data_IF_261006616363
#
_entry.id   IF_261006616363
#
_cell.length_a   1.000
_cell.length_b   1.000
_cell.length_c   1.000
_cell.angle_alpha   90.00
_cell.angle_beta   90.00
_cell.angle_gamma   90.00
#
_symmetry.space_group_name_H-M   'P 1'
#
loop_
_entity.id
_entity.type
_entity.pdbx_description
1 polymer ?
#
# COMPACT_ATOMS: atom_id res chain seq x y z
N UNK A 1 29.48 4.84 -14.87
CA UNK A 1 27.83 4.59 -13.54
C UNK A 1 28.10 4.49 -12.48
N UNK A 2 27.33 5.38 -12.15
CA UNK A 2 27.23 5.56 -10.44
C UNK A 2 26.02 5.09 -9.84
N UNK A 3 26.33 3.88 -8.81
CA UNK A 3 25.81 3.14 -8.03
C UNK A 3 24.31 3.69 -7.60
N UNK A 4 23.55 4.38 -7.79
CA UNK A 4 22.14 4.19 -6.85
C UNK A 4 22.69 3.37 -5.81
N UNK A 5 22.62 3.50 -4.83
CA UNK A 5 22.48 2.63 -3.39
C UNK A 5 21.23 3.76 -3.11
N UNK A 6 20.43 2.48 -2.79
CA UNK A 6 19.43 2.84 -1.91
C UNK A 6 18.48 2.32 -0.37
N UNK A 7 18.61 3.56 0.07
CA UNK A 7 18.56 3.02 2.27
C UNK A 7 17.27 2.56 2.22
N UNK A 8 16.50 1.82 2.69
CA UNK A 8 15.21 1.40 3.45
C UNK A 8 14.86 1.62 4.65
N UNK A 9 14.67 2.77 5.04
CA UNK A 9 14.37 3.34 6.44
C UNK A 9 12.71 2.50 6.86
N UNK A 10 12.69 1.85 7.86
CA UNK A 10 12.03 1.50 8.49
C UNK A 10 10.72 2.29 9.20
N UNK A 11 10.93 3.58 8.66
CA UNK A 11 9.70 4.30 9.34
C UNK A 11 9.75 5.65 7.90
N UNK A 12 8.46 5.52 7.43
CA UNK A 12 8.10 6.55 6.44
C UNK A 12 8.11 7.75 6.74
N UNK A 13 7.96 7.94 7.73
CA UNK A 13 8.16 9.82 8.82
C UNK A 13 9.37 10.42 8.81
N UNK A 14 10.35 9.48 9.05
CA UNK A 14 11.70 9.62 9.29
C UNK A 14 12.61 10.63 8.45
N UNK A 15 11.89 9.79 6.75
CA UNK A 15 13.11 9.91 5.71
C UNK A 15 13.28 11.45 6.01
N UNK A 16 12.14 12.38 5.23
CA UNK A 16 12.46 14.06 5.16
C UNK A 16 13.40 14.12 6.21
N UNK A 17 12.87 14.00 7.40
CA UNK A 17 14.04 14.75 8.62
C UNK A 17 15.84 14.02 8.30
N UNK A 18 15.59 13.20 7.67
CA UNK A 18 17.63 12.62 7.17
C UNK A 18 17.71 13.06 5.96
N UNK A 19 16.99 13.16 5.25
CA UNK A 19 17.56 14.15 4.37
C UNK A 19 17.54 16.15 4.70
N UNK A 20 16.61 16.53 4.92
CA UNK A 20 17.03 17.47 6.14
C UNK A 20 19.04 17.65 6.26
N UNK A 21 18.77 16.37 7.65
CA UNK A 21 19.85 16.53 8.01
C UNK A 21 21.46 16.24 6.63
N UNK A 22 21.37 15.36 5.78
CA UNK A 22 22.23 14.83 4.61
C UNK A 22 21.80 15.64 3.51
N UNK A 23 21.67 16.52 3.22
CA UNK A 23 21.01 17.16 1.85
C UNK A 23 22.21 16.90 1.24
N UNK A 24 23.41 16.76 1.01
CA UNK A 24 24.07 15.83 -0.18
C UNK A 24 24.38 14.48 -0.36
N UNK A 25 23.09 14.06 -0.24
CA UNK A 25 22.95 12.27 0.03
C UNK A 25 23.87 11.76 -1.66
N UNK A 26 24.42 11.01 -1.35
CA UNK A 26 24.62 10.47 -2.58
C UNK A 26 23.72 9.28 -3.31
N UNK A 27 22.86 8.81 -2.44
CA UNK A 27 21.53 7.78 -2.47
C UNK A 27 20.06 8.30 -2.37
N UNK A 28 18.97 7.96 -2.96
CA UNK A 28 17.82 8.04 -3.26
C UNK A 28 17.05 7.84 -1.71
N UNK A 29 16.37 8.10 -1.35
CA UNK A 29 15.36 7.22 -0.17
C UNK A 29 14.11 7.51 -0.96
N UNK A 30 13.29 5.31 -0.27
CA UNK A 30 12.38 4.97 -1.01
C UNK A 30 11.95 4.57 -0.05
N UNK A 31 10.70 5.14 0.82
CA UNK A 31 9.51 4.42 1.67
C UNK A 31 9.15 3.18 0.88
N UNK A 32 8.89 3.37 -0.43
CA UNK A 32 8.03 2.43 -1.12
C UNK A 32 6.54 2.24 -1.03
N UNK A 33 6.12 4.06 -0.11
CA UNK A 33 4.54 4.05 -0.20
C UNK A 33 3.92 3.75 -1.74
N UNK A 34 4.41 3.85 -2.86
CA UNK A 34 3.78 4.41 -4.47
C UNK A 34 3.59 3.20 -4.64
N UNK A 35 4.87 1.94 -4.89
CA UNK A 35 4.36 0.94 -4.69
C UNK A 35 3.41 -0.37 -4.31
N UNK A 36 3.54 -0.33 -3.01
CA UNK A 36 2.71 -0.83 -1.63
C UNK A 36 1.17 -0.33 -2.12
N UNK A 37 0.67 0.83 -2.54
CA UNK A 37 -0.46 1.50 -2.31
C UNK A 37 -0.70 1.00 -4.28
N UNK A 38 -0.19 1.11 -5.00
CA UNK A 38 -0.52 0.75 -5.84
C UNK A 38 -0.55 -1.04 -5.98
N UNK A 39 -0.25 -2.00 -5.49
CA UNK A 39 -0.46 -3.40 -5.20
C UNK A 39 -1.76 -3.59 -4.41
N UNK A 40 -2.03 -2.59 -3.73
CA UNK A 40 -3.07 -2.85 -2.81
C UNK A 40 -4.39 -2.58 -3.75
N UNK A 41 -4.29 -1.55 -4.70
CA UNK A 41 -5.14 -0.76 -5.78
C UNK A 41 -5.36 -1.95 -6.38
N UNK A 42 -4.61 -2.75 -7.52
CA UNK A 42 -4.61 -3.68 -7.96
C UNK A 42 -5.21 -5.36 -8.02
N UNK A 43 -5.06 -5.03 -6.66
CA UNK A 43 -5.54 -6.28 -5.76
C UNK A 43 -7.41 -6.21 -5.75
N UNK A 44 -7.37 -5.01 -5.59
CA UNK A 44 -9.19 -4.72 -5.43
C UNK A 44 -9.63 -5.42 -7.11
N UNK A 45 -11.12 -6.24 -6.28
CA UNK A 45 -11.26 -7.11 -7.82
C UNK A 45 -11.90 -5.88 -8.66
N UNK A 46 -12.25 -6.48 -10.24
CA UNK A 46 -12.42 -5.39 -11.16
C UNK A 46 -14.25 -5.38 -10.78
N UNK A 47 -14.68 -3.70 -10.61
CA UNK A 47 -16.04 -3.88 -11.01
C UNK A 47 -16.50 -3.39 -9.48
N UNK A 48 -15.63 -3.34 -8.36
CA UNK A 48 -15.61 -3.00 -6.90
C UNK A 48 -16.18 -1.13 -7.24
N UNK A 49 -17.29 -0.83 -6.78
CA UNK A 49 -17.65 0.58 -6.57
C UNK A 49 -17.76 1.28 -5.07
N UNK A 50 -17.33 0.66 -4.19
CA UNK A 50 -16.93 0.85 -2.70
C UNK A 50 -16.38 -0.40 -2.07
N UNK A 51 -15.16 0.39 -1.34
CA UNK A 51 -14.70 -0.11 -0.19
C UNK A 51 -14.54 0.23 0.71
N UNK A 52 -14.55 -0.60 2.20
CA UNK A 52 -14.41 -0.36 3.63
C UNK A 52 -12.81 -0.02 3.25
N UNK A 53 -12.55 1.37 4.20
CA UNK A 53 -10.76 1.52 5.06
C UNK A 53 -11.21 1.78 6.58
N UNK A 54 -10.39 0.29 7.28
CA UNK A 54 -10.30 -0.07 8.52
C UNK A 54 -8.63 -0.10 8.98
N UNK A 55 -8.56 0.66 10.32
CA UNK A 55 -7.65 0.33 10.80
C UNK A 55 -6.64 2.38 10.86
N UNK A 56 -5.58 1.92 11.30
CA UNK A 56 -4.48 3.49 11.34
C UNK A 56 -4.39 3.98 9.93
N UNK A 57 -5.10 5.38 9.28
CA UNK A 57 -4.63 6.38 8.38
C UNK A 57 -3.15 6.17 8.16
N UNK A 58 -2.75 5.22 7.40
CA UNK A 58 -1.25 5.71 6.95
C UNK A 58 -0.62 6.56 5.84
N UNK A 59 -0.02 6.81 5.14
CA UNK A 59 0.45 6.87 3.98
C UNK A 59 0.20 5.68 2.70
N UNK A 60 -0.04 4.69 2.67
CA UNK A 60 -0.80 4.13 2.07
C UNK A 60 -1.87 4.06 1.79
N UNK A 61 -2.96 4.38 3.02
CA UNK A 61 -3.73 4.40 2.99
C UNK A 61 -4.20 5.57 2.51
N UNK A 62 -3.92 6.20 2.72
CA UNK A 62 -4.15 8.23 2.31
C UNK A 62 -3.87 7.96 0.44
N UNK A 63 -2.39 7.56 0.09
CA UNK A 63 -2.79 7.23 -1.26
C UNK A 63 -3.70 6.51 -1.90
N UNK A 64 -3.88 5.44 -1.61
CA UNK A 64 -4.91 4.35 -1.93
C UNK A 64 -6.22 5.15 -1.94
N UNK A 65 -6.69 5.53 -1.12
CA UNK A 65 -7.96 5.87 -0.78
C UNK A 65 -8.14 7.39 -1.90
N UNK A 66 -6.93 8.43 -1.94
CA UNK A 66 -6.88 9.64 -3.14
C UNK A 66 -6.87 8.65 -4.68
N UNK A 67 -6.50 7.72 -4.61
CA UNK A 67 -6.69 7.16 -5.96
C UNK A 67 -7.98 6.38 -5.95
N UNK A 68 -8.15 5.98 -5.42
CA UNK A 68 -9.73 5.04 -5.93
C UNK A 68 -10.85 6.26 -5.64
N UNK A 69 -10.37 7.44 -4.48
CA UNK A 69 -11.67 8.31 -4.97
C UNK A 69 -12.10 9.07 -6.55
N UNK A 70 -10.62 9.52 -6.98
CA UNK A 70 -10.21 9.81 -8.64
C UNK A 70 -10.88 8.72 -9.09
N UNK A 71 -10.76 7.47 -8.87
CA UNK A 71 -11.26 6.16 -9.87
C UNK A 71 -12.85 6.29 -9.95
N UNK A 72 -13.65 7.02 -8.72
CA UNK A 72 -15.21 7.34 -8.79
C UNK A 72 -15.56 5.92 -7.66
N UNK A 73 -14.31 5.07 -7.33
CA UNK A 73 -14.77 4.26 -5.91
C UNK A 73 -15.23 5.09 -4.92
N UNK A 74 -16.39 4.63 -4.16
CA UNK A 74 -16.62 5.06 -2.81
C UNK A 74 -15.49 4.62 -1.47
N UNK A 75 -15.20 5.48 -0.83
CA UNK A 75 -14.31 5.00 0.37
C UNK A 75 -14.83 5.15 1.36
N UNK A 76 -15.27 4.51 2.20
CA UNK A 76 -16.06 4.64 3.73
C UNK A 76 -15.42 4.12 4.81
N UNK A 77 -15.33 4.81 5.83
CA UNK A 77 -14.28 4.86 6.83
C UNK A 77 -15.27 4.95 7.78
N UNK A 78 -15.35 4.38 9.09
CA UNK A 78 -15.99 3.80 10.21
C UNK A 78 -16.03 4.50 11.15
N UNK A 79 -14.51 5.17 10.99
CA UNK A 79 -14.18 5.83 12.60
C UNK A 79 -13.94 6.93 12.26
N UNK A 80 -14.37 7.95 12.93
CA UNK A 80 -14.65 9.81 12.97
C UNK A 80 -13.00 9.88 12.76
N UNK A 81 -12.03 9.42 13.63
CA UNK A 81 -10.93 10.13 13.46
C UNK A 81 -10.05 9.99 12.44
N UNK A 82 -10.10 9.04 12.12
CA UNK A 82 -9.53 8.17 10.58
C UNK A 82 -10.43 9.33 9.56
N UNK A 83 -11.44 9.58 9.57
CA UNK A 83 -12.45 9.98 8.28
C UNK A 83 -11.44 11.36 8.54
N UNK A 84 -11.26 12.17 9.41
CA UNK A 84 -11.05 13.24 9.85
C UNK A 84 -9.58 13.46 9.73
N UNK A 85 -8.66 12.85 9.91
CA UNK A 85 -7.04 12.90 9.25
C UNK A 85 -7.24 12.29 7.78
N UNK A 86 -7.90 11.82 6.83
CA UNK A 86 -8.02 11.32 6.13
C UNK A 86 -8.76 12.20 4.74
N UNK A 87 -9.60 12.95 5.34
CA UNK A 87 -10.66 13.80 4.59
C UNK A 87 -9.38 14.91 3.84
N UNK A 88 -8.84 15.73 4.43
CA UNK A 88 -7.62 16.96 4.05
C UNK A 88 -7.11 16.36 2.81
N UNK A 89 -6.24 15.18 2.44
CA UNK A 89 -6.10 14.23 1.82
C UNK A 89 -6.75 13.75 0.35
N UNK A 90 -8.05 14.16 0.35
CA UNK A 90 -8.76 13.67 -1.34
C UNK A 90 -9.17 15.03 -1.49
N UNK A 91 -8.64 15.35 -2.53
CA UNK A 91 -8.98 16.36 -3.27
C UNK A 91 -10.62 17.12 -3.58
N UNK A 92 -10.62 18.07 -3.47
CA UNK A 92 -12.46 18.76 -3.20
C UNK A 92 -13.35 18.35 -4.58
N UNK A 93 -13.07 18.14 -5.98
CA UNK A 93 -13.85 17.51 -6.31
C UNK A 93 -13.86 15.87 -6.54
N UNK A 94 -13.28 15.37 -5.55
CA UNK A 94 -13.56 13.86 -5.46
C UNK A 94 -14.15 13.29 -4.12
N UNK A 95 -14.06 14.38 -2.82
CA UNK A 95 -14.76 14.52 -1.81
C UNK A 95 -16.21 13.95 -1.78
N UNK A 96 -16.89 13.86 -2.70
CA UNK A 96 -17.90 13.33 -2.97
C UNK A 96 -17.56 11.41 -2.33
N UNK A 97 -16.51 11.02 -2.69
CA UNK A 97 -16.24 9.38 -3.24
C UNK A 97 -15.82 9.17 -1.64
N UNK A 98 -15.27 9.93 -0.56
CA UNK A 98 -15.14 9.99 0.83
C UNK A 98 -16.75 10.10 1.95
N UNK A 99 -16.94 8.64 2.17
CA UNK A 99 -17.88 8.60 3.36
C UNK A 99 -17.85 8.00 4.41
N UNK A 100 -18.08 9.01 5.79
CA UNK A 100 -18.11 8.21 6.99
C UNK A 100 -19.23 7.66 7.05
N UNK A 101 -19.41 6.48 7.31
CA UNK A 101 -20.55 5.52 7.68
C UNK A 101 -19.97 4.72 8.87
N UNK A 102 -21.14 4.19 9.62
CA UNK A 102 -21.25 3.45 10.52
C UNK A 102 -21.51 1.91 10.30
N UNK A 103 -22.77 1.94 9.13
CA UNK A 103 -23.79 0.77 8.90
C UNK A 103 -23.78 0.72 7.46
N UNK A 104 -22.79 1.05 6.43
CA UNK A 104 -23.01 0.60 5.68
C UNK A 104 -21.98 -0.90 5.49
N UNK A 105 -22.30 -1.41 4.78
CA UNK A 105 -21.01 -2.60 4.32
C UNK A 105 -20.83 -2.78 2.89
N UNK A 106 -19.85 -3.87 2.74
CA UNK A 106 -18.99 -3.70 1.11
C UNK A 106 -18.35 -5.00 0.95
N UNK A 107 -18.13 -5.84 -0.09
CA UNK A 107 -17.54 -6.95 0.14
C UNK A 107 -16.02 -6.65 -0.12
N UNK A 108 -15.15 -5.50 -0.67
CA UNK A 108 -13.88 -5.35 0.14
C UNK A 108 -13.76 -4.46 1.30
N UNK A 109 -13.00 -5.06 1.65
CA UNK A 109 -11.90 -4.13 2.79
C UNK A 109 -10.59 -3.90 3.03
N UNK A 110 -10.31 -2.66 2.68
CA UNK A 110 -9.01 -2.40 3.07
C UNK A 110 -8.68 -2.02 4.52
N UNK A 111 -7.47 -2.92 4.94
CA UNK A 111 -7.38 -3.07 6.41
C UNK A 111 -5.99 -2.77 6.58
N UNK A 112 -5.64 -1.96 7.85
CA UNK A 112 -4.41 -1.62 8.00
C UNK A 112 -4.32 -2.06 9.47
N UNK A 113 -2.97 -1.46 9.88
CA UNK A 113 -2.66 -1.44 11.77
C UNK A 113 -3.46 -1.27 12.43
N UNK A 114 -3.85 -1.72 13.54
CA UNK A 114 -4.42 -1.04 14.68
C UNK A 114 -6.07 -0.99 14.20
N UNK A 115 -6.38 -1.97 13.32
CA UNK A 115 -7.47 -2.49 13.13
C UNK A 115 -8.16 -3.15 14.65
N UNK A 116 -9.09 -2.73 15.01
CA UNK A 116 -10.17 -3.77 16.19
C UNK A 116 -10.92 -5.06 15.59
N UNK A 117 -10.56 -5.57 16.82
CA UNK A 117 -11.37 -6.96 16.50
C UNK A 117 -12.54 -7.13 16.33
N UNK A 118 -13.02 -6.11 17.53
CA UNK A 118 -14.89 -6.16 17.05
C UNK A 118 -15.44 -5.55 16.03
N UNK A 119 -14.40 -4.80 15.30
CA UNK A 119 -14.66 -4.17 13.87
C UNK A 119 -14.70 -5.41 12.83
N UNK A 120 -13.53 -5.87 12.92
CA UNK A 120 -13.13 -6.61 11.71
C UNK A 120 -14.67 -8.01 11.69
N UNK A 121 -14.53 -8.21 13.19
CA UNK A 121 -15.93 -9.51 13.37
C UNK A 121 -17.19 -8.89 12.31
N UNK A 122 -17.59 -7.36 12.54
CA UNK A 122 -18.22 -6.10 11.75
C UNK A 122 -18.94 -6.85 9.94
N UNK A 123 -17.57 -7.12 9.52
CA UNK A 123 -17.83 -7.73 8.25
C UNK A 123 -18.45 -8.48 7.51
N UNK A 124 -19.21 -8.49 6.59
CA UNK A 124 -19.91 -8.93 5.79
C UNK A 124 -19.44 -10.91 5.47
N UNK A 125 -19.81 -11.78 5.51
CA UNK A 125 -20.07 -13.16 4.88
C UNK A 125 -19.25 -13.06 3.61
N UNK A 126 -18.67 -13.22 3.37
CA UNK A 126 -17.88 -13.42 1.75
C UNK A 126 -16.83 -12.13 1.79
N UNK A 127 -16.48 -11.38 2.89
CA UNK A 127 -15.68 -10.43 2.61
C UNK A 127 -14.14 -10.95 2.38
N UNK A 128 -13.53 -9.91 1.09
CA UNK A 128 -12.11 -9.78 0.82
C UNK A 128 -11.61 -8.43 1.80
N UNK A 129 -10.64 -9.20 2.38
CA UNK A 129 -9.86 -8.08 3.02
C UNK A 129 -8.51 -7.99 2.42
N UNK A 130 -8.15 -7.08 2.42
CA UNK A 130 -6.92 -6.57 1.47
C UNK A 130 -6.09 -5.69 2.49
N UNK A 131 -4.94 -5.92 2.90
CA UNK A 131 -4.16 -5.55 3.68
C UNK A 131 -3.49 -4.26 3.28
N UNK A 132 -3.18 -3.23 3.55
CA UNK A 132 -2.18 -2.34 3.35
C UNK A 132 -1.32 -1.92 4.33
N UNK A 133 -0.91 -2.86 5.51
CA UNK A 133 -0.19 -2.70 6.34
C UNK A 133 1.45 -3.45 5.81
N UNK A 134 2.31 -3.28 6.47
CA UNK A 134 4.26 -3.84 5.77
C UNK A 134 3.61 -5.56 6.82
N UNK A 135 3.39 -5.70 7.62
CA UNK A 135 3.14 -6.62 8.64
C UNK A 135 1.56 -7.50 7.99
N UNK A 136 1.15 -8.61 8.30
CA UNK A 136 0.25 -9.25 7.72
C UNK A 136 -0.77 -9.19 9.06
N UNK A 137 -1.82 -8.34 9.24
CA UNK A 137 -2.96 -8.57 10.05
C UNK A 137 -3.28 -9.58 10.92
N UNK A 138 -3.37 -9.28 11.65
CA UNK A 138 -4.69 -10.61 12.83
C UNK A 138 -5.89 -10.58 12.05
N UNK A 139 -6.29 -11.88 11.77
CA UNK A 139 -6.99 -12.24 11.31
C UNK A 139 -8.10 -12.81 12.33
N UNK A 140 -8.99 -12.24 12.10
CA UNK A 140 -10.42 -12.61 14.04
C UNK A 140 -11.35 -13.35 12.88
N UNK A 141 -11.35 -13.11 11.65
CA UNK A 141 -12.79 -13.43 10.98
C UNK A 141 -12.48 -14.69 9.65
N UNK A 142 -12.16 -15.82 9.99
CA UNK A 142 -11.27 -16.66 9.12
C UNK A 142 -12.78 -17.99 8.55
N UNK A 143 -13.39 -17.95 9.46
CA UNK A 143 -14.60 -18.88 8.97
C UNK A 143 -14.95 -18.85 7.27
N UNK A 144 -15.50 -17.36 7.10
CA UNK A 144 -16.24 -17.34 6.09
C UNK A 144 -16.00 -15.91 5.33
N UNK A 145 -14.02 -15.25 5.19
CA UNK A 145 -13.97 -14.51 4.56
C UNK A 145 -12.41 -15.01 4.31
N UNK A 146 -12.05 -14.00 3.37
CA UNK A 146 -10.53 -13.97 2.78
C UNK A 146 -9.50 -13.12 2.84
N UNK A 147 -8.26 -13.23 3.13
CA UNK A 147 -7.68 -12.49 3.67
C UNK A 147 -6.25 -12.78 1.96
N UNK A 148 -6.12 -11.51 1.15
CA UNK A 148 -4.76 -11.14 0.65
C UNK A 148 -4.19 -10.89 1.44
N UNK A 149 -2.52 -11.65 1.04
CA UNK A 149 -1.40 -11.21 1.64
C UNK A 149 -1.37 -9.68 1.65
N UNK A 150 -0.12 -9.37 2.67
CA UNK A 150 0.28 -7.67 2.45
C UNK A 150 0.71 -7.64 1.31
N UNK A 151 1.00 -6.53 0.78
CA UNK A 151 1.39 -5.44 -0.59
C UNK A 151 3.04 -6.10 -0.89
N UNK A 152 3.08 -6.98 -1.65
CA UNK A 152 4.02 -7.82 -2.13
C UNK A 152 4.17 -8.12 -3.05
N UNK A 153 4.95 -8.48 -4.29
CA UNK A 153 5.53 -9.11 -5.62
C UNK A 153 6.54 -10.07 -5.84
N UNK A 154 5.86 -11.00 -6.96
CA UNK A 154 6.53 -12.60 -7.14
C UNK A 154 7.93 -11.89 -7.91
N UNK A 155 9.01 -12.32 -7.24
CA UNK A 155 10.43 -11.54 -7.77
C UNK A 155 10.81 -12.61 -9.31
N UNK A 156 11.08 -11.41 -10.18
CA UNK A 156 11.17 -12.42 -11.84
C UNK A 156 12.72 -13.13 -11.54
N UNK A 157 12.80 -14.24 -12.20
CA UNK A 157 13.48 -15.51 -12.62
C UNK A 157 14.82 -14.98 -12.81
N UNK A 158 15.06 -13.77 -13.96
CA UNK A 158 16.67 -13.58 -13.43
C UNK A 158 17.06 -12.89 -12.60
N UNK A 159 16.74 -12.30 -11.47
CA UNK A 159 17.42 -12.15 -10.02
C UNK A 159 17.84 -13.30 -9.05
N UNK A 160 18.79 -13.56 -9.03
CA UNK A 160 19.03 -15.04 -8.65
C UNK A 160 19.53 -14.35 -6.63
N UNK A 161 19.48 -15.59 -6.13
CA UNK A 161 19.66 -15.55 -4.77
C UNK A 161 19.02 -14.48 -3.70
N UNK A 162 17.60 -14.22 -4.20
CA UNK A 162 16.98 -14.03 -3.46
C UNK A 162 16.05 -14.53 -2.35
N UNK A 163 16.60 -14.76 -1.47
CA UNK A 163 15.88 -15.24 0.15
C UNK A 163 15.24 -14.10 0.59
N UNK A 164 13.78 -14.73 0.90
CA UNK A 164 12.97 -13.77 1.38
C UNK A 164 13.29 -13.36 2.92
N UNK A 165 13.85 -12.17 2.91
CA UNK A 165 13.65 -11.48 4.36
C UNK A 165 12.62 -11.43 5.05
N UNK A 166 11.51 -11.39 4.68
CA UNK A 166 10.07 -11.58 5.24
C UNK A 166 9.75 -12.85 5.55
N UNK A 167 9.55 -13.17 6.58
CA UNK A 167 9.27 -14.77 7.53
C UNK A 167 7.59 -15.03 6.90
N UNK A 168 7.05 -14.37 6.78
CA UNK A 168 5.45 -14.49 6.25
C UNK A 168 5.44 -14.71 4.96
N UNK A 169 6.35 -13.81 4.15
CA UNK A 169 6.06 -14.10 2.40
C UNK A 169 6.66 -15.57 1.78
N UNK A 170 6.15 -15.97 0.76
CA UNK A 170 6.71 -17.24 0.17
C UNK A 170 8.07 -17.29 -0.03
N UNK A 171 9.28 -18.19 -0.71
CA UNK A 171 10.07 -17.84 -1.94
C UNK A 171 9.82 -16.81 -3.09
N UNK A 172 10.95 -16.39 -3.45
CA UNK A 172 10.66 -15.58 -4.39
C UNK A 172 9.09 -14.62 -4.45
N UNK A 173 9.07 -14.24 -3.11
CA UNK A 173 8.13 -13.20 -3.19
C UNK A 173 9.16 -12.00 -2.00
N UNK A 174 8.42 -10.81 -3.03
CA UNK A 174 9.20 -9.72 -1.61
C UNK A 174 8.26 -8.75 -1.38
N UNK A 175 8.17 -7.66 -0.32
CA UNK A 175 7.36 -6.55 -0.47
C UNK A 175 7.16 -5.58 -1.26
N UNK A 176 6.29 -5.42 -1.24
CA UNK A 176 6.14 -3.62 -2.45
C UNK A 176 7.00 -2.84 -1.88
N UNK A 177 7.76 -2.46 -0.48
CA UNK A 177 8.45 -1.42 0.06
C UNK A 177 9.83 -1.78 -0.53
N UNK A 178 10.21 -3.06 -0.52
CA UNK A 178 11.11 -3.47 -0.84
C UNK A 178 11.33 -3.38 -2.39
N UNK A 179 10.74 -4.23 -3.25
CA UNK A 179 10.46 -3.91 -4.63
C UNK A 179 10.56 -2.38 -5.40
N UNK A 180 10.41 -1.36 -4.70
CA UNK A 180 9.89 0.03 -4.79
C UNK A 180 11.26 0.23 -4.93
N UNK A 181 12.43 0.10 -4.07
CA UNK A 181 13.81 0.78 -4.11
C UNK A 181 14.35 0.09 -5.45
N UNK A 182 14.20 -1.20 -5.63
CA UNK A 182 14.88 -1.90 -6.54
C UNK A 182 14.14 -1.30 -8.21
N UNK A 183 13.16 -0.95 -8.22
CA UNK A 183 12.71 -0.60 -9.28
C UNK A 183 12.77 0.88 -9.74
N UNK A 184 12.96 2.03 -8.31
CA UNK A 184 13.48 3.26 -8.35
C UNK A 184 15.10 3.52 -8.90
N UNK A 185 15.99 2.30 -8.50
CA UNK A 185 17.70 2.35 -8.75
C UNK A 185 17.26 1.61 -10.73
N UNK A 186 16.64 0.91 -10.72
CA UNK A 186 17.05 0.18 -12.25
C UNK A 186 15.90 1.34 -13.27
N UNK A 187 15.57 2.02 -13.02
CA UNK A 187 14.77 3.20 -13.86
C UNK A 187 15.38 4.60 -13.76
N UNK A 188 16.61 4.80 -12.36
CA UNK A 188 17.49 5.73 -12.59
C UNK A 188 17.15 6.75 -11.99
N UNK A 189 15.38 7.11 -11.32
CA UNK A 189 14.45 7.98 -10.93
C UNK A 189 15.55 8.97 -9.93
N UNK A 190 15.61 10.04 -9.90
CA UNK A 190 16.16 11.11 -9.40
C UNK A 190 15.44 11.55 -8.32
N UNK A 191 14.32 11.35 -8.01
CA UNK A 191 13.18 11.99 -7.33
C UNK A 191 13.41 11.09 -5.71
N UNK A 192 13.42 11.25 -4.77
CA UNK A 192 12.90 10.77 -3.36
C UNK A 192 11.60 10.69 -2.96
N UNK A 193 11.54 9.29 -2.38
CA UNK A 193 10.29 9.28 -2.52
C UNK A 193 10.07 8.80 -0.56
N UNK A 194 10.09 9.96 0.07
CA UNK A 194 10.10 9.85 1.36
C UNK A 194 9.01 11.13 2.15
N UNK A 195 9.12 11.30 3.33
CA UNK A 195 7.99 12.15 3.71
C UNK A 195 6.25 12.28 3.21
N UNK A 196 5.93 13.26 2.59
CA UNK A 196 5.25 13.19 2.01
C UNK A 196 4.80 13.03 0.73
N UNK A 197 5.87 12.93 -0.02
CA UNK A 197 5.71 12.89 -1.68
C UNK A 197 5.85 11.27 -1.69
N UNK A 198 4.91 11.14 -3.06
CA UNK A 198 4.36 9.94 -3.50
C UNK A 198 4.50 10.23 -5.05
N UNK A 199 5.03 9.07 -5.66
CA UNK A 199 5.05 8.71 -6.97
C UNK A 199 3.72 8.57 -7.53
N UNK A 200 4.08 8.84 -8.79
CA UNK A 200 2.61 8.19 -9.96
C UNK A 200 2.17 6.70 -9.95
N UNK A 201 0.95 6.81 -9.11
CA UNK A 201 1.19 4.64 -8.77
C UNK A 201 1.34 3.85 -9.90
N UNK A 202 0.56 4.73 -11.21
CA UNK A 202 0.65 3.94 -12.26
C UNK A 202 1.63 3.82 -13.00
N UNK A 203 2.88 4.65 -12.90
CA UNK A 203 4.20 5.16 -13.33
C UNK A 203 4.74 3.92 -12.19
N UNK A 204 4.69 3.68 -11.27
CA UNK A 204 5.62 2.55 -10.30
C UNK A 204 5.07 1.30 -10.50
N UNK A 205 3.81 0.92 -10.81
CA UNK A 205 3.30 -0.02 -10.99
C UNK A 205 3.85 -0.69 -12.58
N UNK A 206 4.09 0.27 -13.62
CA UNK A 206 4.12 -0.21 -15.20
C UNK A 206 5.07 -0.30 -14.92
N UNK A 207 6.43 0.36 -14.17
CA UNK A 207 7.91 -0.02 -14.01
C UNK A 207 7.97 -1.44 -13.55
N UNK A 208 7.26 -1.65 -12.23
CA UNK A 208 7.83 -2.76 -11.52
C UNK A 208 7.33 -3.89 -12.76
N UNK A 209 6.09 -3.91 -13.29
CA UNK A 209 5.44 -5.02 -13.95
C UNK A 209 6.97 -5.20 -15.38
N UNK A 210 7.46 -4.22 -15.82
CA UNK A 210 8.09 -4.18 -17.05
C UNK A 210 9.49 -4.73 -16.65
N UNK A 211 9.89 -4.68 -15.37
CA UNK A 211 11.19 -5.43 -14.46
C UNK A 211 10.65 -6.71 -14.27
N UNK A 212 9.87 -6.78 -14.60
CA UNK A 212 9.08 -8.60 -14.50
C UNK A 212 8.65 -8.96 -13.22
N UNK A 213 8.67 -8.18 -11.99
CA UNK A 213 8.03 -8.61 -10.94
C UNK A 213 6.06 -8.29 -11.07
N UNK A 214 6.21 -9.50 -10.45
CA UNK A 214 4.32 -9.81 -10.85
C UNK A 214 3.60 -9.92 -9.55
N UNK A 215 2.32 -9.45 -9.87
CA UNK A 215 1.04 -9.51 -8.75
C UNK A 215 1.41 -10.94 -8.13
N UNK A 216 1.13 -11.27 -6.58
CA UNK A 216 1.30 -12.35 -6.44
C UNK A 216 -0.32 -12.43 -6.04
N UNK A 217 -0.91 -13.15 -6.88
CA UNK A 217 -2.38 -13.61 -7.17
C UNK A 217 -2.61 -14.04 -5.75
N UNK A 218 -4.09 -14.06 -5.20
CA UNK A 218 -3.94 -14.92 -4.07
C UNK A 218 -4.08 -15.83 -3.82
N UNK A 219 -3.05 -16.46 -3.37
CA UNK A 219 -2.94 -17.86 -2.73
C UNK A 219 -4.15 -18.05 -1.86
#
# INVERSE_FOLDING_TARGET
>A
MGYTKIQFPLWTEQGELYLQKYPKLGVRLVDGTSLAAAVVIHTIPQGTNQVILAGKISKVARSVAAALCKKNVKVIVTNKQEYHLLKPCIPENEAGNLVLSTTSTAEVWLIGEGLDAAEQLRAPRGTKFIPFSQFPPKMERKDCCTYAMTPAMGVPESMQNVHSCENWLPRRVMSAWRVAGIVHALEGWSEDECGDTVLDLEKVWSAAIMHGFRPVAQL
#
